data_IF_411401462595
#
_entry.id   IF_411401462595
#
_cell.length_a   1.000
_cell.length_b   1.000
_cell.length_c   1.000
_cell.angle_alpha   90.00
_cell.angle_beta   90.00
_cell.angle_gamma   90.00
#
_symmetry.space_group_name_H-M   'P 1'
#
loop_
_entity.id
_entity.type
_entity.pdbx_description
1 polymer ?
#
# COMPACT_ATOMS: atom_id res chain seq x y z
N UNK A 1 -27.27 -23.89 2.63
CA UNK A 1 -27.18 -23.12 3.85
C UNK A 1 -28.33 -22.00 3.47
N UNK A 2 -29.19 -22.50 3.70
CA UNK A 2 -30.77 -21.40 3.85
C UNK A 2 -30.99 -20.89 5.34
N UNK A 3 -31.03 -19.60 5.06
CA UNK A 3 -31.02 -18.88 6.34
C UNK A 3 -32.33 -17.96 6.18
N UNK A 4 -33.13 -18.72 7.04
CA UNK A 4 -34.53 -17.77 7.21
C UNK A 4 -34.79 -16.82 8.39
N UNK A 5 -35.37 -15.87 8.54
CA UNK A 5 -35.38 -14.59 9.35
C UNK A 5 -36.43 -15.54 10.67
N UNK A 6 -35.69 -15.07 11.80
CA UNK A 6 -36.14 -15.14 12.97
C UNK A 6 -36.39 -16.34 13.86
N UNK A 7 -35.33 -17.32 13.53
CA UNK A 7 -34.59 -18.40 15.44
C UNK A 7 -33.31 -18.57 14.64
N UNK A 8 -32.95 -18.20 15.86
CA UNK A 8 -31.27 -19.11 16.56
C UNK A 8 -31.63 -20.21 16.48
N UNK A 9 -31.29 -21.30 15.51
CA UNK A 9 -31.52 -22.48 15.77
C UNK A 9 -30.15 -23.16 16.31
N UNK A 10 -30.05 -24.05 17.51
CA UNK A 10 -28.59 -24.09 18.03
C UNK A 10 -28.49 -25.59 17.13
N UNK A 11 -28.51 -26.19 16.11
CA UNK A 11 -28.48 -26.97 15.09
C UNK A 11 -27.79 -26.27 13.47
N UNK A 12 -27.52 -27.06 13.09
CA UNK A 12 -26.69 -26.88 11.44
C UNK A 12 -27.20 -28.11 10.98
N UNK A 13 -28.23 -27.90 9.93
CA UNK A 13 -28.45 -29.02 8.95
C UNK A 13 -27.57 -29.23 7.66
N UNK A 14 -26.94 -30.37 7.79
CA UNK A 14 -26.08 -30.78 6.75
C UNK A 14 -27.12 -31.86 6.11
N UNK A 15 -26.94 -31.54 5.26
CA UNK A 15 -27.84 -32.15 3.70
C UNK A 15 -29.47 -33.33 4.60
N UNK A 16 -30.26 -33.57 3.73
CA UNK A 16 -31.40 -34.39 4.03
C UNK A 16 -31.22 -35.55 4.47
N UNK A 17 -31.45 -35.14 6.16
CA UNK A 17 -31.76 -35.94 7.24
C UNK A 17 -31.16 -36.58 8.28
N UNK A 18 -30.05 -35.26 8.56
CA UNK A 18 -29.22 -35.48 10.03
C UNK A 18 -29.12 -33.80 10.18
N UNK A 19 -29.72 -34.06 11.30
CA UNK A 19 -29.75 -32.29 12.46
C UNK A 19 -28.58 -32.96 13.51
N UNK A 20 -27.52 -32.52 13.67
CA UNK A 20 -26.69 -32.91 14.82
C UNK A 20 -26.47 -31.58 16.00
N UNK A 21 -27.09 -31.56 16.80
CA UNK A 21 -27.02 -30.20 17.84
C UNK A 21 -25.91 -30.32 17.98
N UNK A 22 -24.38 -28.52 17.76
CA UNK A 22 -23.97 -28.03 18.13
C UNK A 22 -23.33 -27.88 20.05
N UNK A 23 -21.87 -29.16 19.90
CA UNK A 23 -21.40 -28.42 21.17
C UNK A 23 -21.79 -26.88 21.76
N UNK A 24 -21.30 -26.38 23.07
CA UNK A 24 -21.12 -25.20 23.25
C UNK A 24 -19.77 -24.17 22.59
N UNK A 25 -19.15 -25.02 22.14
CA UNK A 25 -17.85 -24.56 21.50
C UNK A 25 -18.15 -24.48 20.02
N UNK A 26 -18.88 -25.34 19.57
CA UNK A 26 -19.03 -25.27 17.93
C UNK A 26 -20.14 -24.10 17.41
N UNK A 27 -21.07 -23.58 18.71
CA UNK A 27 -22.08 -22.77 18.82
C UNK A 27 -21.31 -21.24 18.51
N UNK A 28 -20.24 -21.33 19.96
CA UNK A 28 -19.34 -19.69 19.59
C UNK A 28 -18.80 -19.44 18.40
N UNK A 29 -18.31 -20.77 17.65
CA UNK A 29 -17.40 -21.15 16.76
C UNK A 29 -17.93 -20.27 15.86
N UNK A 30 -19.46 -20.77 15.18
CA UNK A 30 -20.55 -20.66 14.21
C UNK A 30 -20.74 -19.01 14.40
N UNK A 31 -21.49 -18.50 16.06
CA UNK A 31 -21.53 -17.15 16.08
C UNK A 31 -20.55 -16.20 15.65
N UNK A 32 -19.24 -16.25 16.07
CA UNK A 32 -17.71 -16.08 15.73
C UNK A 32 -17.75 -15.94 14.20
N UNK A 33 -18.10 -16.81 13.33
CA UNK A 33 -17.97 -16.85 12.23
C UNK A 33 -19.13 -16.35 11.68
N UNK A 34 -19.79 -16.18 12.02
CA UNK A 34 -21.37 -15.55 11.21
C UNK A 34 -20.82 -13.63 11.67
N UNK A 35 -20.43 -13.10 12.87
CA UNK A 35 -20.24 -12.40 13.12
C UNK A 35 -19.05 -11.61 12.25
N UNK A 36 -18.15 -12.30 11.80
CA UNK A 36 -16.94 -11.95 10.72
C UNK A 36 -17.60 -11.84 9.13
N UNK A 37 -18.46 -12.76 8.78
CA UNK A 37 -19.53 -12.78 7.66
C UNK A 37 -19.63 -11.40 7.63
N UNK A 38 -20.26 -10.82 8.77
CA UNK A 38 -21.51 -10.18 8.69
C UNK A 38 -20.58 -8.93 8.66
N UNK A 39 -19.49 -8.53 9.31
CA UNK A 39 -18.44 -7.40 9.80
C UNK A 39 -17.43 -7.62 8.20
N UNK A 40 -17.23 -8.52 7.89
CA UNK A 40 -16.44 -8.01 6.61
C UNK A 40 -17.51 -7.98 4.94
N UNK A 41 -18.85 -8.58 5.03
CA UNK A 41 -19.23 -8.02 4.30
C UNK A 41 -20.31 -6.17 4.05
N UNK A 42 -20.14 -5.51 5.24
CA UNK A 42 -20.77 -4.52 5.51
C UNK A 42 -22.34 -4.49 5.80
N UNK A 43 -23.02 -3.75 6.43
CA UNK A 43 -24.10 -3.32 6.84
C UNK A 43 -25.41 -3.37 5.79
N UNK A 44 -25.19 -3.53 4.43
CA UNK A 44 -25.99 -3.12 3.33
C UNK A 44 -25.40 -4.14 2.38
N UNK A 45 -26.96 -5.40 2.54
CA UNK A 45 -27.15 -6.50 1.48
C UNK A 45 -26.15 -7.59 1.59
N UNK A 46 -26.55 -8.61 2.51
CA UNK A 46 -26.68 -9.87 2.25
C UNK A 46 -26.24 -10.51 0.45
N UNK A 47 -25.60 -9.73 -0.36
CA UNK A 47 -25.40 -10.71 -1.94
C UNK A 47 -24.59 -11.33 -1.60
N UNK A 48 -25.09 -12.91 -1.66
CA UNK A 48 -23.65 -14.10 -1.96
C UNK A 48 -22.82 -13.39 -2.82
N UNK A 49 -21.50 -13.61 -2.07
CA UNK A 49 -20.38 -13.30 -2.54
C UNK A 49 -20.51 -14.50 -3.80
N UNK A 50 -20.19 -14.31 -4.90
CA UNK A 50 -20.51 -15.04 -6.33
C UNK A 50 -18.70 -15.14 -6.01
N UNK A 51 -18.26 -16.13 -7.12
CA UNK A 51 -16.86 -16.28 -7.42
C UNK A 51 -16.20 -15.09 -7.65
N UNK A 52 -14.88 -14.73 -7.36
CA UNK A 52 -14.00 -13.54 -8.15
C UNK A 52 -14.19 -13.47 -9.00
N UNK A 53 -14.88 -11.94 -9.60
CA UNK A 53 -15.17 -11.50 -10.65
C UNK A 53 -13.80 -11.82 -11.59
N UNK A 54 -13.68 -12.24 -13.08
CA UNK A 54 -12.45 -12.03 -13.68
C UNK A 54 -12.54 -10.52 -13.80
N UNK A 55 -11.15 -9.82 -13.05
CA UNK A 55 -10.91 -7.84 -13.32
C UNK A 55 -10.79 -8.16 -14.52
N UNK A 56 -11.78 -6.77 -15.32
CA UNK A 56 -11.18 -6.03 -16.48
C UNK A 56 -9.32 -6.13 -16.28
N UNK A 57 -9.13 -5.94 -17.59
CA UNK A 57 -7.77 -5.82 -17.34
C UNK A 57 -7.30 -4.22 -17.53
N UNK A 58 -6.91 -3.66 -16.63
CA UNK A 58 -6.24 -2.28 -16.46
C UNK A 58 -6.52 -1.29 -18.20
N UNK A 59 -6.82 -0.41 -18.23
CA UNK A 59 -6.32 -0.06 -19.49
C UNK A 59 -4.95 -0.14 -19.75
N UNK A 60 -5.01 -0.70 -21.49
CA UNK A 60 -3.40 -0.97 -21.56
C UNK A 60 -2.33 0.79 -21.12
N UNK A 61 -1.62 0.55 -20.30
CA UNK A 61 -0.51 1.15 -20.12
C UNK A 61 0.58 1.29 -21.68
N UNK A 62 0.27 0.47 -22.48
CA UNK A 62 0.73 0.25 -23.83
C UNK A 62 0.94 1.28 -24.48
N UNK A 63 -0.49 2.13 -24.55
CA UNK A 63 0.34 3.64 -25.60
C UNK A 63 0.68 4.87 -24.65
N UNK A 64 1.30 4.45 -23.52
CA UNK A 64 2.16 5.55 -22.74
C UNK A 64 3.61 6.05 -22.52
N UNK A 65 4.02 3.96 -23.26
CA UNK A 65 5.71 3.73 -22.92
C UNK A 65 5.96 3.66 -24.96
N UNK A 66 7.24 3.97 -25.39
CA UNK A 66 7.45 3.69 -26.32
C UNK A 66 7.91 1.78 -26.71
N UNK A 67 7.15 1.65 -27.96
CA UNK A 67 7.12 0.05 -28.24
C UNK A 67 8.73 -0.48 -27.72
N UNK A 68 8.64 -1.72 -27.16
CA UNK A 68 10.49 -1.98 -26.66
C UNK A 68 10.86 -0.95 -25.34
N UNK A 69 10.54 -0.73 -25.18
CA UNK A 69 11.19 -0.03 -23.34
C UNK A 69 10.86 -0.97 -22.75
N UNK A 70 12.46 -1.15 -22.08
CA UNK A 70 12.95 -1.91 -21.56
C UNK A 70 12.26 -1.88 -20.20
N UNK A 71 11.85 -3.07 -19.21
CA UNK A 71 11.62 -1.86 -17.56
C UNK A 71 12.47 -1.33 -16.76
N UNK A 72 12.11 -0.49 -16.24
CA UNK A 72 12.62 0.75 -15.39
C UNK A 72 11.96 0.65 -14.59
N UNK A 73 12.34 -0.01 -13.24
CA UNK A 73 11.58 0.06 -11.89
C UNK A 73 12.38 0.91 -10.76
N UNK A 74 12.04 2.26 -10.39
CA UNK A 74 13.01 3.33 -9.82
C UNK A 74 12.28 3.03 -8.29
N UNK A 75 13.07 2.42 -7.06
CA UNK A 75 12.95 2.29 -5.66
C UNK A 75 12.98 3.48 -4.88
N UNK A 76 11.94 4.19 -3.83
CA UNK A 76 12.39 5.25 -2.25
C UNK A 76 11.82 4.99 -1.36
N UNK A 77 13.04 4.27 -0.79
CA UNK A 77 12.69 4.26 0.45
C UNK A 77 13.55 4.37 1.60
N UNK A 78 12.76 4.77 2.85
CA UNK A 78 13.52 5.25 4.01
C UNK A 78 12.29 5.72 4.94
N UNK A 79 12.61 6.44 6.24
CA UNK A 79 11.78 6.83 6.96
C UNK A 79 10.55 7.55 6.72
N UNK A 80 9.37 7.56 7.67
CA UNK A 80 8.24 8.57 7.80
C UNK A 80 8.75 10.06 7.51
N UNK A 81 8.10 10.70 7.25
CA UNK A 81 8.57 12.47 6.69
C UNK A 81 9.89 12.47 5.93
N UNK A 82 10.72 11.27 5.54
CA UNK A 82 12.06 11.94 5.05
C UNK A 82 11.64 12.80 3.44
N UNK A 83 10.38 12.79 3.01
CA UNK A 83 10.29 13.76 1.65
C UNK A 83 9.82 12.31 0.43
N UNK A 84 10.21 11.21 0.84
CA UNK A 84 10.05 10.40 -0.17
C UNK A 84 8.57 10.54 -0.82
N UNK A 85 7.37 10.41 -0.85
CA UNK A 85 6.37 10.37 -1.59
C UNK A 85 6.13 12.21 -2.77
N UNK A 86 7.11 12.94 -1.71
CA UNK A 86 7.18 14.41 -2.83
C UNK A 86 8.15 13.93 -3.79
N UNK A 87 9.20 13.41 -3.34
CA UNK A 87 10.06 13.40 -4.29
C UNK A 87 9.61 12.29 -5.42
N UNK A 88 9.15 11.02 -5.22
CA UNK A 88 8.84 10.11 -5.62
C UNK A 88 7.92 10.83 -6.46
N UNK A 89 7.21 11.37 -6.32
CA UNK A 89 5.94 11.87 -7.40
C UNK A 89 6.36 12.93 -8.33
N UNK A 90 7.12 13.90 -7.96
CA UNK A 90 7.90 14.62 -8.69
C UNK A 90 8.83 14.02 -9.65
N UNK A 91 9.60 13.57 -9.50
CA UNK A 91 10.29 12.47 -10.16
C UNK A 91 9.46 11.92 -11.32
N UNK A 92 8.73 11.28 -11.34
CA UNK A 92 7.99 10.28 -11.75
C UNK A 92 7.19 11.39 -12.92
N UNK A 93 6.65 12.20 -12.61
CA UNK A 93 6.15 13.22 -13.79
C UNK A 93 6.85 14.31 -14.47
N UNK A 94 8.13 14.46 -14.00
CA UNK A 94 9.18 15.10 -14.85
C UNK A 94 10.06 13.79 -15.40
N UNK A 95 9.98 12.80 -15.43
CA UNK A 95 10.41 11.21 -16.29
C UNK A 95 9.16 11.10 -17.12
N UNK A 96 8.17 11.31 -17.15
CA UNK A 96 7.43 10.61 -17.91
C UNK A 96 7.03 9.24 -17.51
N UNK A 97 6.98 8.80 -15.76
CA UNK A 97 6.82 7.37 -15.42
C UNK A 97 5.78 7.39 -14.59
N UNK A 98 5.10 6.55 -14.19
CA UNK A 98 4.20 5.99 -13.24
C UNK A 98 4.28 6.22 -12.16
N UNK A 99 3.89 6.56 -10.99
CA UNK A 99 3.87 6.57 -9.80
C UNK A 99 3.17 5.44 -8.85
N UNK A 100 4.02 4.84 -7.99
CA UNK A 100 3.41 4.09 -6.74
C UNK A 100 3.66 4.53 -5.59
N UNK A 101 2.46 5.20 -4.44
CA UNK A 101 2.47 5.14 -3.39
C UNK A 101 2.25 4.43 -2.87
N UNK A 102 3.05 3.24 -2.41
CA UNK A 102 2.41 1.53 -1.91
C UNK A 102 2.09 2.55 -0.20
N UNK A 103 2.49 3.47 1.12
CA UNK A 103 2.04 3.47 2.13
C UNK A 103 0.27 3.90 1.49
N UNK A 104 0.14 4.61 0.60
CA UNK A 104 -1.44 4.42 0.33
C UNK A 104 -2.44 3.59 0.40
N UNK A 105 -1.76 2.15 -0.18
CA UNK A 105 -2.47 1.05 -0.52
C UNK A 105 -2.67 0.47 1.29
N UNK A 106 -1.60 0.41 1.88
CA UNK A 106 -1.81 0.08 3.34
C UNK A 106 -3.13 0.83 4.25
N UNK A 107 -2.80 2.12 3.68
CA UNK A 107 -3.41 3.27 4.54
C UNK A 107 -4.88 3.35 3.92
N UNK A 108 -5.22 2.81 2.73
CA UNK A 108 -6.64 2.64 2.01
C UNK A 108 -7.42 1.30 2.86
N UNK A 109 -6.73 0.38 3.06
CA UNK A 109 -6.71 -0.66 3.81
C UNK A 109 -7.14 -0.79 5.29
N UNK A 110 -6.63 0.27 5.98
CA UNK A 110 -6.81 0.98 7.39
C UNK A 110 -8.34 1.08 7.32
N UNK A 111 -8.17 2.39 6.21
CA UNK A 111 -9.25 3.60 6.11
C UNK A 111 -10.47 2.00 6.33
N UNK A 112 -10.43 1.05 5.30
CA UNK A 112 -11.96 0.14 5.13
C UNK A 112 -11.84 -0.44 6.95
N UNK A 113 -10.61 -1.21 6.85
CA UNK A 113 -10.76 -1.80 8.39
C UNK A 113 -11.15 -1.08 9.25
N UNK A 114 -10.90 0.23 9.49
CA UNK A 114 -11.75 0.90 10.54
C UNK A 114 -13.40 1.25 10.19
N UNK A 115 -13.74 1.73 8.73
CA UNK A 115 -14.90 1.57 8.46
C UNK A 115 -15.75 0.73 8.77
N UNK A 116 -15.09 -0.64 8.99
CA UNK A 116 -16.15 -2.29 9.28
C UNK A 116 -16.27 -2.10 10.38
N UNK A 117 -15.69 -1.10 11.28
CA UNK A 117 -15.06 -1.26 12.98
C UNK A 117 -14.33 -2.25 13.61
N UNK A 118 -13.31 -3.22 12.46
CA UNK A 118 -12.50 -3.55 12.69
C UNK A 118 -11.33 -3.01 13.67
N UNK A 119 -11.03 -3.87 14.95
CA UNK A 119 -10.34 -3.68 15.82
C UNK A 119 -8.53 -3.83 15.16
N UNK A 120 -7.95 -3.22 14.74
CA UNK A 120 -6.46 -3.33 14.06
C UNK A 120 -5.08 -4.14 14.73
N UNK A 121 -5.57 -4.05 15.97
CA UNK A 121 -4.74 -4.05 16.94
C UNK A 121 -4.73 -5.61 18.03
N UNK A 122 -6.06 -5.49 17.92
CA UNK A 122 -6.73 -7.36 18.55
C UNK A 122 -7.60 -7.81 17.76
N UNK A 123 -7.93 -7.35 16.60
CA UNK A 123 -8.68 -8.28 15.49
C UNK A 123 -7.60 -8.65 13.98
N UNK A 124 -6.67 -8.90 14.30
CA UNK A 124 -5.60 -10.01 13.41
C UNK A 124 -6.55 -10.70 12.31
N UNK A 125 -7.31 -11.60 12.98
CA UNK A 125 -8.05 -12.93 11.82
C UNK A 125 -8.97 -11.92 11.11
N UNK A 126 -9.80 -10.69 11.06
CA UNK A 126 -10.83 -9.87 10.71
C UNK A 126 -9.76 -9.07 9.56
N UNK A 127 -8.63 -8.61 9.74
CA UNK A 127 -7.70 -7.82 9.11
C UNK A 127 -7.68 -8.67 7.89
N UNK A 128 -7.06 -10.26 8.31
CA UNK A 128 -6.33 -11.23 7.52
C UNK A 128 -7.78 -11.51 6.21
N UNK A 129 -9.28 -11.50 7.02
CA UNK A 129 -9.75 -11.91 5.99
C UNK A 129 -10.35 -10.52 5.27
N UNK A 130 -10.22 -9.71 5.47
CA UNK A 130 -10.57 -8.39 5.00
C UNK A 130 -9.40 -8.13 3.99
N UNK A 131 -7.89 -8.35 4.10
CA UNK A 131 -7.24 -8.32 2.78
C UNK A 131 -7.48 -9.10 1.92
N UNK A 132 -8.24 -10.51 2.25
CA UNK A 132 -8.27 -11.69 0.90
C UNK A 132 -9.02 -10.88 0.03
N UNK A 133 -10.31 -10.30 0.65
CA UNK A 133 -11.49 -10.06 -0.10
C UNK A 133 -12.04 -8.29 -0.95
N UNK A 134 -10.77 -7.62 -0.08
CA UNK A 134 -10.78 -6.26 -0.69
C UNK A 134 -10.19 -5.96 -2.02
N UNK A 135 -10.69 -5.41 -3.23
CA UNK A 135 -10.11 -4.98 -3.88
C UNK A 135 -9.56 -3.23 -3.71
N UNK A 136 -8.46 -3.50 -3.83
CA UNK A 136 -7.40 -2.59 -3.56
C UNK A 136 -6.87 -1.96 -4.97
N UNK A 137 -6.77 -0.97 -5.98
CA UNK A 137 -6.53 -0.48 -7.04
C UNK A 137 -6.23 0.75 -7.40
N UNK A 138 -5.10 1.42 -8.15
CA UNK A 138 -5.30 2.59 -8.74
C UNK A 138 -6.07 2.89 -9.91
N UNK A 139 -6.30 4.27 -9.83
CA UNK A 139 -6.79 4.83 -10.86
C UNK A 139 -5.79 5.71 -11.58
N UNK A 140 -4.91 5.04 -12.39
CA UNK A 140 -4.34 5.86 -13.45
C UNK A 140 -4.17 7.04 -13.96
N UNK A 141 -5.62 7.22 -14.43
CA UNK A 141 -6.36 8.22 -15.32
C UNK A 141 -6.22 9.56 -14.91
N UNK A 142 -5.27 9.79 -13.70
CA UNK A 142 -5.25 10.68 -12.79
C UNK A 142 -3.92 10.90 -12.50
N UNK A 143 -3.78 12.10 -12.22
CA UNK A 143 -1.78 12.87 -11.82
C UNK A 143 -2.12 13.32 -10.51
N UNK A 144 -1.52 13.27 -9.42
CA UNK A 144 -1.28 11.29 -8.84
C UNK A 144 -2.42 10.47 -9.35
N UNK A 145 -2.02 9.15 -9.11
CA UNK A 145 -2.98 8.29 -9.35
C UNK A 145 -4.25 7.71 -8.17
N UNK A 146 -5.16 7.91 -7.98
CA UNK A 146 -6.23 7.33 -7.03
C UNK A 146 -6.24 6.43 -6.89
N UNK A 147 -6.54 6.22 -5.15
CA UNK A 147 -7.07 4.96 -4.77
C UNK A 147 -8.24 4.71 -4.42
N UNK A 148 -8.85 3.95 -5.05
CA UNK A 148 -9.66 3.27 -4.95
C UNK A 148 -9.83 1.50 -3.97
N UNK A 149 -10.80 2.08 -3.18
CA UNK A 149 -10.93 0.59 -2.17
C UNK A 149 -12.41 0.15 -2.22
N UNK A 150 -12.60 -1.36 -2.94
CA UNK A 150 -14.22 -1.76 -3.04
C UNK A 150 -14.93 -0.52 -4.03
N UNK A 151 -14.09 -0.16 -5.38
CA UNK A 151 -15.00 0.67 -6.24
C UNK A 151 -14.73 2.37 -5.95
N UNK A 152 -14.27 2.40 -4.07
CA UNK A 152 -14.78 3.89 -3.27
C UNK A 152 -12.99 4.61 -3.32
N UNK A 153 -13.39 5.80 -4.49
CA UNK A 153 -12.34 7.01 -4.01
C UNK A 153 -11.91 7.13 -2.55
N UNK A 154 -11.17 6.55 -2.11
CA UNK A 154 -10.30 6.62 -0.36
C UNK A 154 -9.22 8.02 -0.46
N UNK A 155 -8.74 8.22 -1.24
CA UNK A 155 -7.55 9.65 -1.54
C UNK A 155 -7.52 10.56 -0.36
N UNK A 156 -9.00 11.26 0.04
CA UNK A 156 -8.60 12.53 0.72
C UNK A 156 -8.50 11.19 2.56
N UNK A 157 -8.96 10.26 2.32
CA UNK A 157 -9.45 9.96 3.95
C UNK A 157 -7.92 9.19 4.30
N UNK A 158 -6.83 8.95 3.40
CA UNK A 158 -5.63 8.08 3.27
C UNK A 158 -4.99 9.16 4.80
N UNK A 159 -5.09 10.32 4.63
CA UNK A 159 -4.13 11.22 6.09
C UNK A 159 -4.91 11.67 7.21
N UNK A 160 -6.38 11.20 7.02
CA UNK A 160 -6.74 11.30 8.25
C UNK A 160 -5.77 10.38 9.61
N UNK A 161 -6.54 11.47 10.94
CA UNK A 161 -5.60 10.85 12.32
C UNK A 161 -5.75 9.68 12.62
N UNK A 162 -7.34 8.76 12.20
CA UNK A 162 -7.03 7.68 12.81
C UNK A 162 -6.58 6.70 11.72
N UNK A 163 -6.77 7.02 10.69
CA UNK A 163 -6.04 5.92 9.67
C UNK A 163 -4.21 6.01 9.78
N UNK A 164 -3.87 7.63 10.36
CA UNK A 164 -2.43 7.25 10.16
C UNK A 164 -1.88 6.64 11.46
N UNK A 165 -2.63 6.85 12.67
CA UNK A 165 -2.47 5.82 14.00
C UNK A 165 -2.39 4.56 13.56
N UNK A 166 -3.56 4.12 13.27
CA UNK A 166 -3.90 2.80 12.72
C UNK A 166 -2.72 1.90 12.15
N UNK A 167 -1.92 2.80 10.78
CA UNK A 167 -1.71 2.17 9.67
C UNK A 167 -0.57 0.82 10.19
N UNK A 168 0.32 1.40 11.26
CA UNK A 168 1.47 0.56 11.58
C UNK A 168 0.85 -0.79 11.67
N UNK A 169 0.02 -0.48 12.44
CA UNK A 169 -0.18 -1.99 13.21
C UNK A 169 -0.33 -2.77 11.70
N UNK A 170 -1.82 -2.50 10.71
CA UNK A 170 -2.22 -3.32 9.55
C UNK A 170 -0.87 -3.59 8.87
N UNK A 171 0.13 -2.29 8.55
CA UNK A 171 1.37 -3.21 8.13
C UNK A 171 2.27 -3.70 8.69
N UNK A 172 2.19 -4.13 9.81
CA UNK A 172 2.57 -5.27 10.64
C UNK A 172 2.09 -6.47 10.44
N UNK A 173 1.17 -6.98 10.36
CA UNK A 173 0.37 -8.28 9.53
C UNK A 173 1.00 -9.20 8.52
N UNK A 174 1.85 -10.11 8.75
CA UNK A 174 2.26 -10.57 7.77
C UNK A 174 1.36 -11.08 6.65
N UNK A 175 0.19 -11.45 6.92
CA UNK A 175 -1.22 -12.24 5.52
C UNK A 175 -1.14 -11.10 5.14
N UNK A 176 -1.11 -9.41 5.65
CA UNK A 176 -1.99 -8.15 4.75
C UNK A 176 -0.59 -7.96 4.04
N UNK A 177 0.62 -8.37 4.05
CA UNK A 177 1.98 -8.08 3.68
C UNK A 177 1.93 -8.88 2.51
N UNK A 178 2.10 -10.04 2.19
CA UNK A 178 1.89 -10.87 1.54
C UNK A 178 1.06 -10.52 0.34
N UNK A 179 -0.34 -10.23 0.87
CA UNK A 179 -1.29 -10.14 -0.33
C UNK A 179 -1.14 -8.71 -1.47
N UNK A 180 -0.54 -7.88 0.04
CA UNK A 180 -0.16 -6.16 -0.56
C UNK A 180 1.26 -6.30 -1.86
N UNK A 181 2.05 -6.87 -1.12
CA UNK A 181 3.64 -6.98 -1.93
C UNK A 181 3.06 -7.42 -3.27
N UNK A 182 2.40 -8.84 -3.62
CA UNK A 182 2.26 -8.95 -4.60
C UNK A 182 1.33 -8.58 -5.13
N UNK A 183 0.08 -7.37 -4.84
CA UNK A 183 -0.32 -6.70 -5.10
C UNK A 183 0.24 -5.34 -6.54
N UNK A 184 1.50 -5.14 -5.14
CA UNK A 184 2.63 -4.39 -5.70
C UNK A 184 3.10 -4.80 -6.64
N UNK A 185 3.72 -6.36 -6.88
CA UNK A 185 5.07 -6.73 -7.87
C UNK A 185 3.96 -6.47 -9.05
N UNK A 186 2.83 -7.12 -9.14
CA UNK A 186 1.92 -7.13 -10.28
C UNK A 186 1.76 -5.71 -10.81
N UNK A 187 1.93 -4.60 -10.18
CA UNK A 187 1.61 -2.68 -10.72
C UNK A 187 3.01 -3.08 -11.44
N UNK A 188 3.77 -3.40 -11.02
CA UNK A 188 5.18 -3.19 -11.14
C UNK A 188 5.34 -4.13 -12.47
N UNK A 189 4.69 -4.85 -13.08
CA UNK A 189 4.57 -5.79 -13.98
C UNK A 189 3.69 -5.20 -15.31
N UNK A 190 2.94 -4.52 -14.91
CA UNK A 190 1.90 -3.62 -15.25
C UNK A 190 2.57 -2.50 -16.40
N UNK A 191 3.45 -1.87 -15.52
CA UNK A 191 3.59 -0.76 -15.55
C UNK A 191 5.16 -0.82 -15.58
N UNK A 192 5.77 -1.17 -16.99
CA UNK A 192 7.19 -0.87 -17.25
C UNK A 192 8.40 -0.02 -16.61
N UNK A 193 7.88 1.35 -16.70
CA UNK A 193 8.33 2.68 -16.12
C UNK A 193 8.08 3.31 -14.83
N UNK A 194 8.41 2.60 -13.76
CA UNK A 194 7.98 2.37 -12.37
C UNK A 194 8.36 3.20 -11.70
N UNK A 195 8.10 4.69 -11.08
CA UNK A 195 8.72 5.22 -9.33
C UNK A 195 7.93 4.62 -8.48
N UNK A 196 8.46 3.82 -7.64
CA UNK A 196 7.44 3.32 -6.46
C UNK A 196 8.12 3.84 -5.29
N UNK A 197 7.59 4.01 -4.15
CA UNK A 197 8.02 4.51 -2.38
C UNK A 197 7.32 4.07 -1.30
N UNK A 198 8.36 3.48 -0.58
CA UNK A 198 7.89 2.42 0.46
C UNK A 198 9.06 2.49 1.84
N UNK A 199 8.97 1.49 2.43
CA UNK A 199 10.28 0.88 3.50
C UNK A 199 10.63 -0.22 2.83
N UNK A 200 10.19 -0.65 1.61
CA UNK A 200 10.77 -2.12 1.65
C UNK A 200 10.81 -2.39 0.30
N UNK A 201 10.88 -0.93 -0.25
CA UNK A 201 10.35 -1.59 -1.89
C UNK A 201 11.83 -2.16 -2.81
N UNK A 202 12.45 -1.21 -2.55
CA UNK A 202 14.30 -2.07 -2.96
C UNK A 202 14.96 -3.19 -2.16
N UNK A 203 14.56 -3.67 -0.85
CA UNK A 203 14.74 -5.00 0.18
C UNK A 203 14.04 -6.48 -0.37
N UNK A 204 12.48 -5.85 -0.41
CA UNK A 204 11.75 -6.95 -0.25
C UNK A 204 10.50 -6.95 -1.85
N UNK A 205 9.77 -6.04 -2.41
CA UNK A 205 9.39 -5.86 -3.19
C UNK A 205 10.06 -6.40 -4.58
N UNK A 206 10.55 -4.71 -4.76
CA UNK A 206 11.63 -5.15 -5.99
C UNK A 206 13.18 -5.18 -5.96
N UNK A 207 13.25 -6.25 -5.39
CA UNK A 207 14.95 -6.65 -4.73
C UNK A 207 16.14 -6.61 -5.94
N UNK A 208 15.30 -6.85 -7.42
CA UNK A 208 16.33 -6.34 -8.45
C UNK A 208 15.68 -5.35 -9.51
N UNK A 209 15.29 -4.23 -8.52
CA UNK A 209 15.03 -2.66 -9.20
C UNK A 209 16.49 -2.14 -9.98
N UNK A 210 16.78 -2.06 -11.06
CA UNK A 210 17.44 -1.17 -11.62
C UNK A 210 18.33 0.20 -10.91
N UNK A 211 17.00 0.91 -10.21
CA UNK A 211 17.66 1.76 -9.66
C UNK A 211 17.03 1.88 -8.30
N UNK A 212 18.09 2.21 -6.77
CA UNK A 212 17.59 1.56 -5.41
C UNK A 212 18.16 3.34 -4.59
N UNK A 213 17.46 3.75 -4.08
CA UNK A 213 17.07 5.23 -3.19
C UNK A 213 16.79 5.18 -2.07
N UNK A 214 17.67 5.45 -0.79
CA UNK A 214 16.88 5.40 0.49
C UNK A 214 17.31 6.96 0.66
N UNK A 215 16.04 7.37 1.36
CA UNK A 215 15.82 8.87 1.66
C UNK A 215 16.17 8.65 2.96
N UNK A 216 17.01 9.64 3.51
CA UNK A 216 16.98 9.54 5.19
C UNK A 216 17.08 11.00 5.12
N UNK A 217 16.68 11.81 6.68
CA UNK A 217 16.90 13.32 7.41
C UNK A 217 16.61 13.04 8.78
N UNK A 218 17.29 13.89 9.59
CA UNK A 218 17.16 13.94 10.96
C UNK A 218 15.74 14.01 11.80
N UNK A 219 15.46 13.12 12.44
CA UNK A 219 14.12 13.34 13.43
C UNK A 219 13.94 14.81 13.26
N UNK A 220 14.31 15.61 13.56
CA UNK A 220 14.10 16.65 14.33
C UNK A 220 13.63 18.08 12.29
N UNK A 221 14.15 17.59 11.32
CA UNK A 221 14.17 18.44 9.90
C UNK A 221 12.99 17.70 9.43
N UNK A 222 12.70 16.00 9.96
CA UNK A 222 11.42 15.84 9.21
C UNK A 222 10.46 15.83 10.37
N UNK A 223 10.16 16.56 11.78
CA UNK A 223 9.57 16.88 12.69
C UNK A 223 9.37 18.48 11.78
N UNK A 224 10.08 18.90 11.83
CA UNK A 224 9.89 20.82 11.60
C UNK A 224 8.86 20.63 9.71
N UNK A 225 9.35 19.63 8.85
CA UNK A 225 8.62 19.07 7.54
C UNK A 225 7.25 19.20 8.02
N UNK A 226 7.08 18.34 8.64
CA UNK A 226 5.28 18.06 9.35
C UNK A 226 4.64 18.91 9.68
N UNK A 227 5.73 19.87 10.39
CA UNK A 227 4.63 20.74 11.81
C UNK A 227 4.40 21.69 10.31
N UNK A 228 5.47 22.01 9.21
CA UNK A 228 5.31 23.03 8.30
C UNK A 228 3.89 22.46 7.52
N UNK A 229 3.68 21.34 6.87
CA UNK A 229 2.60 20.77 6.11
C UNK A 229 1.39 21.35 7.50
N UNK A 230 1.20 20.86 8.86
CA UNK A 230 -0.08 21.11 9.78
C UNK A 230 -0.09 22.44 9.92
N UNK A 231 0.70 23.35 9.82
CA UNK A 231 0.31 24.99 9.64
C UNK A 231 -0.31 25.32 8.17
N UNK A 232 0.45 24.94 7.33
CA UNK A 232 -0.54 25.34 6.28
C UNK A 232 -1.94 24.64 5.97
N UNK A 233 -2.08 23.80 6.32
CA UNK A 233 -3.51 23.25 6.61
C UNK A 233 -4.29 24.14 7.91
N UNK A 234 -3.65 25.11 8.24
CA UNK A 234 -4.84 25.51 9.61
C UNK A 234 -4.67 25.22 10.50
N UNK A 235 -4.17 23.77 10.66
CA UNK A 235 -3.89 22.75 12.44
C UNK A 235 -3.24 22.70 13.17
N UNK A 236 -3.50 22.43 14.75
CA UNK A 236 -2.80 22.60 15.72
C UNK A 236 -1.53 21.71 15.65
N UNK A 237 -0.30 22.02 16.24
CA UNK A 237 0.41 20.96 16.05
C UNK A 237 1.43 21.06 17.50
N UNK A 238 2.03 20.38 18.37
CA UNK A 238 3.32 20.60 18.98
C UNK A 238 4.13 19.74 18.18
N UNK A 239 5.42 20.39 17.95
CA UNK A 239 6.68 19.71 17.09
C UNK A 239 7.30 18.79 17.79
N UNK A 240 7.15 18.79 19.53
CA UNK A 240 7.83 17.82 20.29
C UNK A 240 7.05 16.42 20.26
N UNK A 241 6.01 16.60 19.91
CA UNK A 241 4.87 15.13 20.14
C UNK A 241 4.95 14.63 18.26
N UNK A 242 5.26 15.54 17.65
CA UNK A 242 5.39 15.14 16.08
C UNK A 242 6.63 14.84 15.82
N UNK A 243 8.22 14.87 16.64
CA UNK A 243 9.10 14.10 16.87
C UNK A 243 8.71 12.82 17.64
N UNK A 244 8.34 12.97 18.67
CA UNK A 244 8.37 11.90 19.61
C UNK A 244 7.31 10.57 18.46
N UNK A 245 6.56 10.85 17.90
CA UNK A 245 5.25 10.23 17.36
C UNK A 245 6.27 9.75 15.98
N UNK A 246 7.30 10.05 15.18
CA UNK A 246 8.01 9.99 13.93
C UNK A 246 9.41 8.65 14.47
N UNK A 247 9.70 8.93 15.91
CA UNK A 247 11.04 8.42 15.75
C UNK A 247 10.29 7.15 16.63
N UNK A 248 8.83 7.07 17.14
CA UNK A 248 8.53 5.95 17.53
C UNK A 248 7.77 4.83 16.39
N UNK A 249 7.39 5.27 15.21
CA UNK A 249 6.71 4.78 13.91
C UNK A 249 8.04 4.70 13.73
N UNK A 250 9.58 5.20 13.36
CA UNK A 250 10.72 4.87 12.24
C UNK A 250 10.77 2.97 13.48
N UNK A 251 11.10 3.16 14.75
CA UNK A 251 11.58 2.01 15.57
C UNK A 251 10.44 0.87 15.20
N UNK A 252 9.49 1.04 15.16
CA UNK A 252 7.92 0.26 14.64
C UNK A 252 8.42 -0.34 13.18
N UNK A 253 9.19 0.40 12.33
CA UNK A 253 8.68 0.25 11.14
C UNK A 253 10.56 -0.64 11.15
N UNK A 254 11.36 -0.36 11.46
CA UNK A 254 12.80 -0.97 11.82
C UNK A 254 12.78 -2.05 11.98
N UNK A 255 12.22 -2.39 13.28
CA UNK A 255 12.20 -3.51 14.20
C UNK A 255 10.91 -4.47 13.90
N UNK A 256 9.87 -4.32 13.23
CA UNK A 256 9.04 -5.19 12.56
C UNK A 256 9.63 -6.50 11.64
N UNK A 257 9.11 -7.68 11.82
CA UNK A 257 9.35 -9.18 11.53
C UNK A 257 9.92 -9.58 9.94
N UNK A 258 8.52 -8.61 9.42
CA UNK A 258 8.50 -8.68 8.41
C UNK A 258 8.63 -7.53 7.38
N UNK A 259 9.52 -6.91 6.45
CA UNK A 259 9.85 -6.05 5.37
C UNK A 259 10.33 -4.71 6.34
N UNK A 260 11.29 -4.84 7.10
CA UNK A 260 12.01 -3.97 8.03
C UNK A 260 12.59 -2.69 7.61
N UNK A 261 12.29 -1.64 7.83
CA UNK A 261 12.77 -0.85 7.22
C UNK A 261 14.18 -0.79 7.00
N UNK A 262 14.95 -1.30 6.06
CA UNK A 262 16.27 -1.25 5.90
C UNK A 262 16.71 -0.42 4.74
N UNK A 263 17.91 0.06 4.76
CA UNK A 263 18.79 0.36 3.72
C UNK A 263 19.31 -1.01 2.42
N UNK A 264 18.95 -0.98 1.94
CA UNK A 264 19.51 -2.09 1.00
C UNK A 264 21.14 -1.57 0.31
N UNK A 265 22.02 -2.70 0.36
CA UNK A 265 23.24 -2.45 0.25
C UNK A 265 23.83 -1.94 -1.23
N UNK A 266 22.80 -1.71 -2.05
CA UNK A 266 23.00 -1.72 -3.32
C UNK A 266 22.14 0.00 -3.62
N UNK A 267 21.69 0.23 -2.64
CA UNK A 267 20.90 1.69 -2.43
C UNK A 267 21.43 3.02 -2.23
N UNK A 268 21.17 3.96 -3.33
CA UNK A 268 21.70 5.17 -2.75
C UNK A 268 21.19 5.74 -1.82
N UNK A 269 22.13 5.75 -0.84
CA UNK A 269 21.98 6.81 0.80
C UNK A 269 21.98 8.50 0.35
N UNK A 270 20.84 8.89 0.79
CA UNK A 270 20.88 10.37 0.54
C UNK A 270 20.53 11.10 1.95
N UNK A 271 21.45 11.72 2.54
CA UNK A 271 20.51 12.61 3.55
C UNK A 271 20.10 14.01 3.22
N UNK A 272 18.75 14.10 2.94
CA UNK A 272 18.26 14.93 2.49
C UNK A 272 17.88 16.17 3.38
N UNK A 273 18.25 16.07 4.74
CA UNK A 273 18.51 17.25 5.85
C UNK A 273 19.18 18.69 5.15
N UNK A 274 19.90 18.68 4.70
CA UNK A 274 20.62 19.79 4.05
C UNK A 274 20.03 20.28 3.00
N UNK A 275 19.26 19.76 2.25
CA UNK A 275 18.62 19.69 0.75
C UNK A 275 17.59 20.02 0.73
N UNK A 276 16.95 21.02 -0.26
CA UNK A 276 15.94 21.30 -0.30
C UNK A 276 15.14 20.01 -1.28
N UNK A 277 13.96 20.24 -2.02
CA UNK A 277 13.13 19.49 -2.40
C UNK A 277 13.80 19.61 -4.00
N UNK A 278 13.88 20.13 -4.73
CA UNK A 278 14.53 20.58 -6.01
C UNK A 278 16.10 19.27 -6.02
N UNK A 279 17.07 20.17 -5.29
CA UNK A 279 18.36 19.54 -5.14
C UNK A 279 17.91 17.90 -5.03
N UNK A 280 16.92 17.24 -4.16
CA UNK A 280 16.92 16.14 -4.22
C UNK A 280 16.55 15.80 -5.31
N UNK A 281 15.45 15.87 -5.87
CA UNK A 281 15.09 15.78 -7.48
C UNK A 281 15.50 15.34 -8.46
N UNK A 282 16.73 16.90 -8.57
CA UNK A 282 17.50 16.94 -9.78
C UNK A 282 19.22 15.52 -9.12
N UNK A 283 18.58 15.56 -7.81
CA UNK A 283 20.31 14.47 -7.73
C UNK A 283 19.95 13.49 -8.35
N UNK A 284 18.08 12.42 -8.03
CA UNK A 284 17.92 11.50 -8.46
C UNK A 284 17.82 11.64 -9.66
N UNK A 285 16.89 12.38 -10.66
CA UNK A 285 16.64 12.62 -12.05
C UNK A 285 18.28 12.38 -13.11
N UNK A 286 19.07 13.33 -12.37
CA UNK A 286 20.62 12.86 -12.98
C UNK A 286 20.90 11.40 -13.61
N UNK A 287 20.58 10.76 -12.02
CA UNK A 287 21.06 9.37 -12.17
C UNK A 287 19.71 8.28 -12.93
N UNK A 288 18.51 8.48 -12.95
CA UNK A 288 17.65 8.08 -13.32
C UNK A 288 17.31 7.84 -14.71
N UNK A 289 17.92 9.18 -15.01
CA UNK A 289 17.77 9.47 -16.78
C UNK A 289 18.64 8.95 -17.46
N UNK A 290 19.43 8.71 -17.80
CA UNK A 290 20.92 8.06 -18.38
C UNK A 290 20.17 6.57 -18.37
N UNK A 291 19.47 5.80 -17.35
CA UNK A 291 18.88 4.40 -17.40
C UNK A 291 17.98 4.51 -18.57
N UNK A 292 17.05 5.89 -18.21
CA UNK A 292 15.59 5.70 -19.03
C UNK A 292 15.95 6.11 -20.28
N UNK A 293 17.06 6.73 -20.80
CA UNK A 293 17.40 6.77 -22.34
C UNK A 293 17.73 6.00 -22.98
N UNK A 294 18.30 5.09 -21.98
CA UNK A 294 19.15 3.59 -22.54
C UNK A 294 17.65 2.78 -22.98
N UNK A 295 16.67 2.28 -21.78
CA UNK A 295 15.80 1.98 -22.21
C UNK A 295 14.68 1.52 -22.90
N UNK A 296 14.96 3.02 -23.53
CA UNK A 296 14.12 3.64 -24.72
C UNK A 296 14.55 3.51 -25.77
N UNK A 297 15.96 3.34 -25.82
CA UNK A 297 16.60 2.60 -27.25
C UNK A 297 16.40 1.86 -27.64
N UNK A 298 16.31 2.06 -29.30
CA UNK A 298 15.84 0.38 -30.00
C UNK A 298 16.81 -0.91 -30.29
N UNK A 299 16.19 -2.15 -30.09
CA UNK A 299 17.45 -2.87 -30.26
C UNK A 299 18.29 -2.95 -30.90
N UNK A 300 19.51 -2.34 -31.20
CA UNK A 300 20.30 -2.72 -32.01
C UNK A 300 21.02 -3.72 -32.90
N UNK A 301 19.95 -4.82 -32.46
CA UNK A 301 20.19 -6.38 -32.84
C UNK A 301 19.28 -7.00 -33.35
N UNK A 302 18.45 -6.31 -34.65
CA UNK A 302 17.64 -6.85 -36.12
C UNK A 302 18.69 -6.67 -36.96
N UNK A 303 19.49 -6.51 -37.60
CA UNK A 303 20.25 -6.23 -38.65
C UNK A 303 21.38 -6.82 -39.00
N UNK A 304 21.66 -8.21 -38.81
CA UNK A 304 22.37 -9.09 -39.94
C UNK A 304 21.53 -10.04 -40.09
N UNK A 305 21.55 -10.96 -41.46
CA UNK A 305 20.93 -11.76 -41.46
C UNK A 305 20.38 -11.97 -42.94
#
# INVERSE_FOLDING_TARGET
LSYTRGVWADSVSIGPGATQALSPRGQRAVKSMAVVLWRVAGAGDAAVLGPPRSRPPPPASADRYPDGMQRLIVTLDGPAGSGKSTVARRLASRLGLDFLDTGAMYRGLTAQALARGIDVDHEGPLLVELVRHVDVRFDWATDPPRLLVDGKDLTDRLRDRDVTDAVSAVSAEPAVRDVLVESQRRIGREHPGLVTEGRDQGSVVFPDAELKFYLDASSKVRAQRRAGQLRDLGKPFDLESIRQSIVARDHADSTRKFGPLICPEDADKIDTSPMTLDEVVDYIEAKVRPRLDASNAPDAAGTEG
#
